data_IF_432956146967
#
_entry.id   IF_432956146967
#
_cell.length_a   1.000
_cell.length_b   1.000
_cell.length_c   1.000
_cell.angle_alpha   90.00
_cell.angle_beta   90.00
_cell.angle_gamma   90.00
#
_symmetry.space_group_name_H-M   'P 1'
#
loop_
_entity.id
_entity.type
_entity.pdbx_description
1 polymer ?
#
# COMPACT_ATOMS: atom_id res chain seq x y z
N UNK A 1 25.44 17.26 -4.92
CA UNK A 1 24.48 15.76 -3.83
C UNK A 1 24.03 14.71 -4.96
N UNK A 2 24.79 13.92 -4.30
CA UNK A 2 24.35 12.13 -4.54
C UNK A 2 22.76 11.55 -3.86
N UNK A 3 22.26 10.91 -4.60
CA UNK A 3 21.04 10.01 -4.57
C UNK A 3 21.13 9.20 -2.97
N UNK A 4 22.12 9.26 -2.99
CA UNK A 4 22.60 8.13 -1.84
C UNK A 4 22.63 9.19 -0.58
N UNK A 5 23.60 10.29 -0.67
CA UNK A 5 23.68 11.36 0.13
C UNK A 5 22.21 12.04 1.27
N UNK A 6 21.37 12.34 0.04
CA UNK A 6 20.10 12.89 -0.12
C UNK A 6 19.49 11.69 0.74
N UNK A 7 19.47 10.18 0.16
CA UNK A 7 18.84 9.55 1.09
C UNK A 7 19.49 8.83 2.46
N UNK A 8 20.01 8.79 2.85
CA UNK A 8 20.94 9.43 4.16
C UNK A 8 20.17 10.49 4.89
N UNK A 9 20.83 11.74 4.50
CA UNK A 9 20.35 12.54 5.34
C UNK A 9 18.56 13.01 5.50
N UNK A 10 17.92 12.17 4.53
CA UNK A 10 16.71 11.75 4.52
C UNK A 10 16.10 11.01 6.00
N UNK A 11 16.61 9.93 6.19
CA UNK A 11 16.59 9.02 7.38
C UNK A 11 16.97 9.70 8.53
N UNK A 12 18.39 10.78 8.32
CA UNK A 12 18.19 11.13 10.00
C UNK A 12 17.26 12.16 10.20
N UNK A 13 16.72 12.42 9.40
CA UNK A 13 15.62 13.45 9.61
C UNK A 13 14.37 13.12 9.61
N UNK A 14 13.77 12.13 9.62
CA UNK A 14 12.97 10.79 9.53
C UNK A 14 12.05 11.66 8.89
N UNK A 15 10.34 11.31 9.46
CA UNK A 15 9.00 12.15 8.39
C UNK A 15 8.82 13.29 8.73
N UNK A 16 10.05 14.06 8.95
CA UNK A 16 9.78 15.35 9.07
C UNK A 16 9.57 16.19 7.66
N UNK A 17 9.34 17.47 7.15
CA UNK A 17 8.85 17.82 6.00
C UNK A 17 10.43 17.97 5.39
N UNK A 18 11.59 18.41 6.14
CA UNK A 18 12.79 18.30 5.92
C UNK A 18 13.39 16.91 4.96
N UNK A 19 13.22 15.70 5.82
CA UNK A 19 13.48 14.80 5.27
C UNK A 19 12.46 13.95 4.20
N UNK A 20 10.95 14.37 4.09
CA UNK A 20 10.47 14.32 2.34
C UNK A 20 10.95 15.01 1.56
N UNK A 21 11.35 15.94 2.00
CA UNK A 21 11.98 16.78 0.43
C UNK A 21 13.54 16.37 0.57
N UNK A 22 14.33 15.73 1.37
CA UNK A 22 15.68 14.79 0.69
C UNK A 22 15.02 13.85 0.30
N UNK A 23 14.26 12.92 0.57
CA UNK A 23 13.77 11.70 -0.47
C UNK A 23 13.40 12.03 -1.71
N UNK A 24 12.59 12.96 -1.90
CA UNK A 24 11.98 13.73 -3.36
C UNK A 24 13.11 14.05 -3.93
N UNK A 25 14.16 14.24 -3.91
CA UNK A 25 15.33 14.97 -4.48
C UNK A 25 16.40 13.41 -4.44
N UNK A 26 16.75 12.39 -3.43
CA UNK A 26 17.31 11.60 -3.93
C UNK A 26 16.05 10.63 -5.09
N UNK A 27 15.02 10.50 -5.18
CA UNK A 27 13.98 9.88 -6.02
C UNK A 27 14.08 10.99 -7.29
N UNK A 28 14.42 12.16 -7.34
CA UNK A 28 14.61 12.72 -8.68
C UNK A 28 16.02 12.05 -9.68
N UNK A 29 16.73 12.17 -8.32
CA UNK A 29 18.27 11.59 -9.12
C UNK A 29 18.30 10.56 -9.67
N UNK A 30 17.87 9.65 -8.67
CA UNK A 30 17.97 8.06 -9.01
C UNK A 30 16.43 7.51 -8.08
N UNK A 31 15.80 7.20 -8.73
CA UNK A 31 14.43 6.35 -8.16
C UNK A 31 15.39 5.02 -7.82
N UNK A 32 14.67 4.50 -6.05
CA UNK A 32 15.03 3.40 -6.03
C UNK A 32 14.34 3.40 -5.11
N UNK A 33 13.93 1.72 -4.84
CA UNK A 33 12.95 1.48 -4.32
C UNK A 33 12.98 1.45 -2.28
N UNK A 34 14.03 1.39 -2.25
CA UNK A 34 14.14 1.90 -1.05
C UNK A 34 13.44 3.78 -0.43
N UNK A 35 14.48 4.36 -1.33
CA UNK A 35 13.79 5.35 -1.25
C UNK A 35 12.24 5.95 -1.75
N UNK A 36 11.66 5.40 -2.51
CA UNK A 36 10.04 5.48 -2.80
C UNK A 36 9.62 4.71 -1.56
N UNK A 37 9.78 3.04 -0.89
CA UNK A 37 9.44 2.77 -0.05
C UNK A 37 9.54 3.53 1.19
N UNK A 38 10.48 3.96 1.52
CA UNK A 38 10.51 4.92 2.81
C UNK A 38 9.55 6.13 2.70
N UNK A 39 9.49 7.17 1.56
CA UNK A 39 8.92 7.93 1.42
C UNK A 39 7.18 7.70 1.46
N UNK A 40 7.03 6.61 1.40
CA UNK A 40 5.60 5.83 1.62
C UNK A 40 5.58 5.71 2.89
N UNK A 41 6.26 5.29 3.68
CA UNK A 41 6.31 5.00 5.13
C UNK A 41 6.43 6.26 5.82
N UNK A 42 6.85 7.86 5.35
CA UNK A 42 6.97 8.68 6.01
C UNK A 42 5.73 9.69 5.75
N UNK A 43 4.45 9.23 4.43
CA UNK A 43 3.61 10.09 4.69
C UNK A 43 2.47 9.08 5.48
N UNK A 44 2.35 7.70 5.57
CA UNK A 44 1.48 7.00 6.32
C UNK A 44 1.41 7.24 7.91
N UNK A 45 3.44 7.70 8.26
CA UNK A 45 3.60 8.38 9.64
C UNK A 45 2.69 9.61 9.90
N UNK A 46 2.56 10.04 9.36
CA UNK A 46 1.76 11.48 9.26
C UNK A 46 -0.10 11.16 8.60
N UNK A 47 0.04 10.39 8.55
CA UNK A 47 -1.22 10.35 8.34
C UNK A 47 -1.73 10.82 7.04
N UNK A 48 -0.53 11.09 6.07
CA UNK A 48 -1.10 11.30 4.69
C UNK A 48 -1.18 10.54 3.66
N UNK A 49 -2.06 10.15 3.82
CA UNK A 49 -2.58 8.27 3.57
C UNK A 49 -3.38 8.72 1.64
N UNK A 50 -3.53 10.29 1.19
CA UNK A 50 -3.90 10.43 0.06
C UNK A 50 -2.50 10.57 -0.51
N UNK A 51 -1.57 11.10 -0.14
CA UNK A 51 0.10 11.19 -0.94
C UNK A 51 0.57 9.57 -0.75
N UNK A 52 0.50 8.82 0.42
CA UNK A 52 1.20 7.82 0.18
C UNK A 52 0.51 6.94 -0.87
N UNK A 53 -1.35 7.04 -0.83
CA UNK A 53 -1.46 5.72 -1.80
C UNK A 53 -1.26 6.52 -3.17
N UNK A 54 -1.00 7.28 -3.75
CA UNK A 54 -0.81 7.87 -5.24
C UNK A 54 0.88 7.87 -5.29
N UNK A 55 1.82 7.82 -4.54
CA UNK A 55 3.16 7.20 -4.55
C UNK A 55 3.52 6.02 -4.69
N UNK A 56 2.20 5.43 -4.16
CA UNK A 56 2.32 3.63 -4.01
C UNK A 56 1.97 2.81 -5.58
N UNK A 57 0.78 3.70 -6.14
CA UNK A 57 0.28 3.77 -7.29
C UNK A 57 1.45 3.78 -8.46
N UNK A 58 2.31 5.05 -8.80
CA UNK A 58 3.19 5.35 -9.47
C UNK A 58 4.51 4.49 -9.44
N UNK A 59 4.35 3.65 -8.10
CA UNK A 59 5.62 2.97 -7.97
C UNK A 59 5.28 1.91 -7.73
N UNK A 60 4.00 1.48 -8.07
CA UNK A 60 3.73 -0.31 -8.82
C UNK A 60 4.28 0.09 -10.40
N UNK A 61 3.77 1.10 -10.80
CA UNK A 61 3.57 1.31 -12.78
C UNK A 61 4.99 1.50 -13.28
N UNK A 62 5.93 1.89 -11.76
CA UNK A 62 7.44 1.88 -12.33
C UNK A 62 7.95 0.63 -12.04
N UNK A 63 7.57 -0.21 -10.69
CA UNK A 63 8.03 -1.70 -11.34
C UNK A 63 8.03 -2.27 -12.41
N UNK A 64 6.68 -2.43 -12.67
CA UNK A 64 6.37 -3.62 -13.39
C UNK A 64 7.01 -2.98 -15.21
N UNK A 65 7.20 -1.31 -15.21
CA UNK A 65 7.57 -1.43 -16.35
C UNK A 65 9.61 -1.60 -16.65
N UNK A 66 9.81 -1.82 -15.41
CA UNK A 66 11.10 -2.63 -15.56
C UNK A 66 11.01 -4.00 -15.20
N UNK A 67 10.31 -4.50 -15.22
CA UNK A 67 10.26 -6.59 -15.06
C UNK A 67 10.10 -6.25 -16.23
N UNK A 68 9.19 -5.70 -17.20
CA UNK A 68 8.35 -5.86 -18.88
C UNK A 68 10.00 -5.24 -19.81
N UNK A 69 10.61 -4.84 -18.64
CA UNK A 69 12.16 -4.07 -19.46
C UNK A 69 13.03 -5.35 -19.41
N UNK A 70 12.90 -6.57 -18.37
CA UNK A 70 13.70 -7.53 -19.03
C UNK A 70 14.57 -7.47 -17.14
N UNK A 71 14.32 -6.95 -16.27
CA UNK A 71 14.76 -6.48 -14.89
C UNK A 71 14.77 -8.23 -13.82
N UNK A 72 16.02 -8.39 -13.66
CA UNK A 72 15.75 -9.61 -13.17
C UNK A 72 16.06 -9.43 -11.47
N UNK A 73 14.88 -9.89 -10.51
CA UNK A 73 14.76 -9.10 -9.12
C UNK A 73 13.94 -9.89 -8.34
N UNK A 74 13.77 -9.83 -7.22
CA UNK A 74 12.66 -10.44 -6.36
C UNK A 74 11.49 -9.30 -6.08
N UNK A 75 11.07 -8.21 -7.10
CA UNK A 75 9.76 -7.74 -7.21
C UNK A 75 8.63 -7.87 -7.26
N UNK A 76 8.44 -8.95 -6.59
CA UNK A 76 7.21 -9.70 -6.31
C UNK A 76 6.72 -9.39 -4.89
N UNK A 77 8.12 -9.53 -3.96
CA UNK A 77 7.83 -9.08 -2.86
C UNK A 77 7.26 -7.93 -2.09
N UNK A 78 8.16 -7.01 -3.55
CA UNK A 78 7.71 -5.45 -3.56
C UNK A 78 6.58 -4.93 -3.78
N UNK A 79 5.93 -5.60 -4.82
CA UNK A 79 4.74 -5.73 -5.82
C UNK A 79 3.08 -6.24 -4.56
N UNK A 80 3.84 -7.25 -3.81
CA UNK A 80 2.84 -7.66 -3.09
C UNK A 80 2.57 -7.03 -1.53
N UNK A 81 3.88 -6.18 -1.01
CA UNK A 81 3.63 -5.17 -0.11
C UNK A 81 3.13 -3.83 -0.39
N UNK A 82 2.94 -3.80 -1.55
CA UNK A 82 2.48 -2.67 -2.50
C UNK A 82 1.02 -2.65 -2.57
N UNK A 83 0.28 -4.14 -2.83
CA UNK A 83 -1.31 -4.47 -2.95
C UNK A 83 -1.93 -4.42 -2.28
N UNK A 84 -0.84 -4.72 -0.58
CA UNK A 84 -1.54 -5.27 0.83
C UNK A 84 -2.26 -3.82 1.09
N UNK A 85 -0.95 -3.00 1.02
CA UNK A 85 -0.53 -1.36 1.37
C UNK A 85 -1.98 -0.50 0.75
N UNK A 86 -2.15 -0.79 -0.54
CA UNK A 86 -3.11 0.27 -1.43
C UNK A 86 -4.41 -0.02 -1.29
N UNK A 87 -4.80 -1.45 -0.63
CA UNK A 87 -6.22 -1.98 -0.25
C UNK A 87 -6.37 -1.34 1.32
N UNK A 88 -5.32 -1.09 1.80
CA UNK A 88 -5.83 -0.68 3.21
C UNK A 88 -5.84 0.60 2.97
N UNK A 89 -5.37 1.47 2.58
CA UNK A 89 -5.38 3.11 2.24
C UNK A 89 -6.90 3.12 1.91
N UNK A 90 -7.09 2.51 0.28
CA UNK A 90 -8.33 2.78 -0.22
C UNK A 90 -9.58 2.02 1.05
N UNK A 91 -9.72 1.49 1.66
CA UNK A 91 -10.71 1.56 2.55
C UNK A 91 -10.27 1.89 3.59
N UNK A 92 -9.62 2.87 4.22
CA UNK A 92 -9.23 3.83 4.81
C UNK A 92 -9.76 5.75 3.98
N UNK A 93 -9.45 5.55 3.40
CA UNK A 93 -10.05 6.78 2.67
C UNK A 93 -11.36 6.71 1.82
N UNK A 94 -11.88 6.04 1.81
CA UNK A 94 -13.06 5.18 0.73
C UNK A 94 -13.32 6.71 -0.05
N UNK A 95 -12.42 6.93 -0.87
CA UNK A 95 -12.68 7.81 -2.21
C UNK A 95 -14.25 7.42 -2.76
N UNK A 96 -14.85 8.77 -2.89
CA UNK A 96 -15.73 8.59 -3.90
C UNK A 96 -15.51 8.06 -5.58
N UNK A 97 -16.23 7.67 -6.31
CA UNK A 97 -15.64 7.37 -7.47
C UNK A 97 -15.26 8.18 -8.59
N UNK A 98 -15.55 8.93 -8.48
CA UNK A 98 -15.39 10.33 -9.10
C UNK A 98 -13.92 10.70 -9.11
N UNK A 99 -13.28 10.89 -7.91
CA UNK A 99 -11.50 11.40 -7.11
C UNK A 99 -11.05 9.93 -7.53
N UNK A 100 -11.35 8.45 -7.94
CA UNK A 100 -10.73 7.56 -8.38
C UNK A 100 -9.92 7.61 -9.49
N UNK A 101 -8.38 7.43 -9.18
CA UNK A 101 -8.01 6.90 -11.03
C UNK A 101 -8.19 5.52 -11.18
N UNK A 102 -8.51 5.07 -11.95
CA UNK A 102 -9.11 4.08 -12.90
C UNK A 102 -8.47 2.46 -12.21
N UNK A 103 -6.91 2.38 -12.44
CA UNK A 103 -6.01 2.03 -11.48
C UNK A 103 -6.59 1.69 -10.34
N UNK A 104 -6.52 2.78 -9.80
CA UNK A 104 -6.88 2.74 -8.30
C UNK A 104 -8.12 2.01 -7.81
N UNK A 105 -9.27 2.18 -8.74
CA UNK A 105 -10.59 1.45 -8.54
C UNK A 105 -10.57 -0.09 -9.01
N UNK A 106 -9.87 -0.14 -9.76
CA UNK A 106 -9.18 -1.80 -10.28
C UNK A 106 -8.64 -2.64 -8.84
N UNK A 107 -8.39 -1.87 -8.24
CA UNK A 107 -7.54 -2.57 -7.02
C UNK A 107 -9.08 -3.32 -6.03
N UNK A 108 -9.52 -2.15 -5.70
CA UNK A 108 -10.85 -2.71 -4.83
C UNK A 108 -11.56 -4.13 -5.51
N UNK A 109 -12.34 -3.68 -6.99
CA UNK A 109 -12.83 -4.41 -7.77
C UNK A 109 -12.12 -6.11 -7.42
N UNK A 110 -10.98 -6.42 -7.83
CA UNK A 110 -10.42 -7.14 -7.41
C UNK A 110 -10.95 -8.27 -6.51
N UNK A 111 -10.86 -7.32 -5.31
CA UNK A 111 -11.23 -8.19 -4.18
C UNK A 111 -12.51 -8.15 -3.71
N UNK A 112 -13.31 -7.59 -4.48
CA UNK A 112 -14.53 -7.56 -4.74
C UNK A 112 -15.62 -8.41 -5.16
N UNK A 113 -14.89 -9.11 -6.39
CA UNK A 113 -15.47 -10.49 -7.23
C UNK A 113 -14.94 -11.80 -6.92
N UNK A 114 -15.16 -12.47 -6.27
CA UNK A 114 -15.27 -14.16 -5.61
C UNK A 114 -14.82 -15.31 -6.73
N UNK A 115 -14.22 -14.65 -7.90
CA UNK A 115 -14.49 -16.02 -9.21
C UNK A 115 -12.71 -16.00 -8.71
N UNK A 116 -12.65 -17.82 -9.06
CA UNK A 116 -11.60 -18.77 -8.80
C UNK A 116 -10.53 -18.50 -9.61
N UNK A 117 -10.18 -17.42 -10.56
CA UNK A 117 -9.45 -16.99 -11.28
C UNK A 117 -8.70 -15.56 -11.27
N UNK A 118 -8.95 -14.92 -10.23
CA UNK A 118 -8.32 -13.68 -9.45
C UNK A 118 -7.01 -13.62 -9.55
N UNK A 119 -6.46 -13.20 -10.93
CA UNK A 119 -5.05 -13.40 -10.59
C UNK A 119 -4.03 -13.40 -10.09
N UNK A 120 -3.69 -14.29 -9.28
CA UNK A 120 -2.83 -14.03 -8.09
C UNK A 120 -1.35 -13.23 -8.42
N UNK A 121 -1.33 -12.33 -8.72
CA UNK A 121 0.13 -11.49 -9.55
C UNK A 121 1.16 -10.83 -8.94
N UNK A 122 0.41 -10.94 -7.44
CA UNK A 122 1.54 -10.56 -6.42
C UNK A 122 2.11 -11.77 -5.76
N UNK A 123 1.76 -13.06 -5.70
CA UNK A 123 2.66 -13.79 -5.11
C UNK A 123 1.73 -14.28 -3.72
N UNK A 124 0.32 -13.62 -3.54
CA UNK A 124 -0.38 -14.59 -2.37
C UNK A 124 -0.78 -15.88 -2.18
N UNK A 125 -0.76 -16.01 -0.64
CA UNK A 125 -1.21 -17.40 -0.61
C UNK A 125 -2.46 -17.12 -1.34
N UNK A 126 -3.29 -18.38 -1.36
CA UNK A 126 -4.85 -18.64 -1.34
C UNK A 126 -5.73 -18.25 -0.38
N UNK A 127 -4.98 -18.45 0.77
CA UNK A 127 -5.88 -17.67 2.30
C UNK A 127 -5.33 -16.19 2.38
N UNK A 128 -4.75 -15.79 2.40
CA UNK A 128 -4.27 -14.39 2.25
C UNK A 128 -5.13 -13.33 1.31
N UNK A 129 -5.56 -14.18 0.11
CA UNK A 129 -6.29 -13.71 -0.74
C UNK A 129 -7.92 -13.77 -0.37
N UNK A 130 -8.62 -14.51 0.20
CA UNK A 130 -9.69 -15.11 1.17
C UNK A 130 -9.78 -13.96 1.89
N UNK A 131 -8.93 -13.81 2.68
CA UNK A 131 -8.87 -13.19 3.70
C UNK A 131 -9.07 -11.65 3.43
N UNK A 132 -8.09 -11.25 2.52
CA UNK A 132 -8.42 -9.75 1.62
C UNK A 132 -9.77 -9.43 1.18
N UNK A 133 -10.12 -10.24 0.16
CA UNK A 133 -11.51 -10.29 0.27
C UNK A 133 -12.78 -10.15 1.01
N UNK A 134 -12.48 -11.02 1.84
CA UNK A 134 -13.25 -10.75 2.87
C UNK A 134 -13.27 -9.52 4.01
N UNK A 135 -12.45 -9.28 3.54
CA UNK A 135 -11.77 -7.75 4.59
C UNK A 135 -12.63 -7.01 3.80
N UNK A 136 -13.11 -6.71 2.58
CA UNK A 136 -13.23 -5.51 1.50
C UNK A 136 -14.75 -5.71 1.47
N UNK A 137 -15.48 -7.05 1.64
CA UNK A 137 -16.55 -7.24 1.46
C UNK A 137 -17.14 -6.60 3.26
N UNK A 138 -16.31 -6.71 4.05
CA UNK A 138 -16.90 -6.31 4.99
C UNK A 138 -16.85 -5.45 5.13
N UNK A 139 -15.74 -4.34 4.96
CA UNK A 139 -15.97 -3.12 5.23
C UNK A 139 -16.94 -2.41 4.13
N UNK A 140 -17.52 -3.47 2.63
CA UNK A 140 -18.14 -3.03 2.33
C UNK A 140 -19.71 -2.87 2.76
N UNK A 141 -19.74 -3.95 3.51
CA UNK A 141 -21.49 -4.37 4.10
C UNK A 141 -21.15 -4.04 5.14
N UNK A 142 -20.57 -3.06 5.79
CA UNK A 142 -20.64 -2.63 7.24
C UNK A 142 -20.63 -3.59 8.31
N UNK A 143 -20.23 -4.86 8.07
CA UNK A 143 -19.77 -6.02 9.05
C UNK A 143 -18.56 -5.79 9.95
N UNK A 144 -19.24 -4.98 11.06
CA UNK A 144 -17.80 -4.23 11.77
C UNK A 144 -17.58 -5.30 12.47
N UNK A 145 -18.62 -6.71 12.92
CA UNK A 145 -18.13 -7.96 13.89
C UNK A 145 -17.43 -8.95 13.02
N UNK A 146 -17.41 -9.15 11.49
CA UNK A 146 -16.72 -9.71 10.54
C UNK A 146 -15.31 -9.08 10.92
N UNK A 147 -15.26 -7.65 10.69
CA UNK A 147 -14.35 -6.88 10.58
C UNK A 147 -13.18 -6.69 11.60
N UNK A 148 -13.73 -7.32 13.07
CA UNK A 148 -13.05 -7.51 14.17
C UNK A 148 -12.24 -9.16 14.44
N UNK A 149 -13.21 -9.96 13.80
CA UNK A 149 -12.55 -10.99 13.53
C UNK A 149 -11.22 -11.27 12.25
N UNK A 150 -11.36 -10.64 11.16
CA UNK A 150 -10.44 -10.72 10.44
C UNK A 150 -8.92 -10.11 10.88
N UNK A 151 -9.11 -8.89 12.05
CA UNK A 151 -7.73 -8.31 12.40
C UNK A 151 -6.99 -10.02 12.64
N UNK A 152 -7.33 -10.48 13.65
CA UNK A 152 -6.63 -11.67 14.13
C UNK A 152 -6.12 -12.08 13.07
N UNK A 153 -7.06 -12.86 11.96
CA UNK A 153 -6.69 -13.85 11.33
C UNK A 153 -5.60 -13.02 9.54
N UNK A 154 -5.93 -11.47 9.74
CA UNK A 154 -4.62 -11.15 8.83
C UNK A 154 -3.48 -10.84 9.63
N UNK A 155 -3.91 -11.12 10.69
CA UNK A 155 -2.44 -10.35 11.27
C UNK A 155 -1.29 -11.37 10.83
N UNK A 156 -1.23 -12.40 11.09
CA UNK A 156 0.45 -13.38 10.20
C UNK A 156 0.75 -12.40 9.07
N UNK A 157 -0.16 -12.64 8.08
CA UNK A 157 0.41 -11.68 7.03
C UNK A 157 0.68 -10.89 6.61
N UNK A 158 0.58 -9.79 7.78
CA UNK A 158 0.77 -8.44 7.87
C UNK A 158 2.18 -7.87 8.57
N UNK A 159 2.92 -7.03 7.38
CA UNK A 159 4.13 -6.43 7.91
C UNK A 159 3.36 -5.23 9.45
N UNK A 160 4.72 -4.67 10.06
CA UNK A 160 4.38 -3.98 11.41
C UNK A 160 3.44 -2.47 10.70
N UNK A 161 4.24 -1.91 9.46
CA UNK A 161 3.08 -0.97 9.10
C UNK A 161 1.67 -1.02 8.57
N UNK A 162 1.37 -2.34 8.08
CA UNK A 162 0.63 -2.98 7.17
C UNK A 162 -0.71 -3.37 8.54
N UNK A 163 -0.14 -3.74 10.05
CA UNK A 163 -0.81 -4.08 10.94
C UNK A 163 -1.28 -2.76 11.62
N UNK A 164 -0.38 -1.55 11.51
CA UNK A 164 -0.88 -0.06 11.98
C UNK A 164 -1.87 0.38 11.29
N UNK A 165 -2.12 0.20 10.21
CA UNK A 165 -3.15 0.45 8.82
C UNK A 165 -4.41 -0.18 9.19
N UNK A 166 -4.16 -1.47 9.23
CA UNK A 166 -5.53 -2.15 10.08
C UNK A 166 -5.88 -2.03 11.21
N UNK A 167 -5.51 -1.80 11.85
CA UNK A 167 -6.11 -1.38 13.27
C UNK A 167 -6.47 0.46 12.85
N UNK A 168 -5.85 1.54 12.28
CA UNK A 168 -6.46 2.39 11.82
C UNK A 168 -7.79 2.42 11.32
N UNK A 169 -8.06 1.38 10.30
CA UNK A 169 -9.38 1.39 9.44
C UNK A 169 -10.21 0.23 10.39
N UNK A 170 -10.05 -0.48 11.42
CA UNK A 170 -10.82 -1.03 12.25
C UNK A 170 -11.54 0.46 12.83
N UNK A 171 -10.22 1.16 13.16
CA UNK A 171 -10.86 2.60 14.43
C UNK A 171 -11.72 3.64 13.35
N UNK A 172 -11.11 3.92 12.24
CA UNK A 172 -11.90 4.91 11.20
C UNK A 172 -13.66 4.54 11.09
N UNK A 173 -13.55 2.77 10.82
CA UNK A 173 -15.20 2.65 10.18
C UNK A 173 -15.66 2.25 11.91
N UNK A 174 -15.31 1.70 13.07
CA UNK A 174 -15.82 1.86 14.12
C UNK A 174 -16.26 2.70 14.96
N UNK A 175 -15.82 3.60 14.73
CA UNK A 175 -16.02 5.32 14.92
C UNK A 175 -17.24 5.89 14.60
N UNK A 176 -17.38 5.57 13.34
CA UNK A 176 -18.91 6.27 12.34
C UNK A 176 -20.09 5.73 13.45
#
# INVERSE_FOLDING_TARGET
>A
MSAGLALELALALDSTPAGIQQLRIAIDIFPTTKAISTLVSYHIKQSDYVSALQILNDFVDFIESYINAGARGNYNVILHRCEVTRVLLLLILQPSPQRLAPSLAQVLEKYAWIEETANNDFNMSEDELLLLQSLVLACQSHDYQALLELEGELWPYLNAEQKELLHKLIQVLTAQ
#
